data_IF_963937680177
#
_entry.id   IF_963937680177
#
_cell.length_a   1.000
_cell.length_b   1.000
_cell.length_c   1.000
_cell.angle_alpha   90.00
_cell.angle_beta   90.00
_cell.angle_gamma   90.00
#
_symmetry.space_group_name_H-M   'P 1'
#
loop_
_entity.id
_entity.type
_entity.pdbx_description
1 polymer ?
#
# COMPACT_ATOMS: atom_id res chain seq x y z
N UNK A 1 -11.37 15.19 -33.95
CA UNK A 1 -10.84 13.86 -34.82
C UNK A 1 -11.59 12.33 -33.56
N UNK A 2 -12.48 12.14 -33.99
CA UNK A 2 -13.10 10.84 -32.88
C UNK A 2 -12.22 9.97 -32.57
N UNK A 3 -12.17 9.50 -31.77
CA UNK A 3 -11.39 7.77 -31.26
C UNK A 3 -12.70 7.06 -31.69
N UNK A 4 -11.97 6.32 -33.11
CA UNK A 4 -12.71 4.92 -33.56
C UNK A 4 -12.48 3.80 -32.88
N UNK A 5 -11.40 3.76 -32.05
CA UNK A 5 -10.72 2.54 -31.17
C UNK A 5 -10.72 3.11 -29.56
N UNK A 6 -10.73 1.76 -29.40
CA UNK A 6 -11.07 1.69 -27.34
C UNK A 6 -10.54 1.71 -26.39
N UNK A 7 -9.16 2.96 -27.37
CA UNK A 7 -8.57 3.63 -26.41
C UNK A 7 -8.31 5.06 -26.99
N UNK A 8 -8.00 6.11 -26.02
CA UNK A 8 -7.69 7.22 -26.01
C UNK A 8 -6.85 7.95 -25.46
N UNK A 9 -6.10 9.16 -25.95
CA UNK A 9 -4.96 9.52 -25.19
C UNK A 9 -5.21 11.03 -24.96
N UNK A 10 -5.47 11.80 -23.81
CA UNK A 10 -5.54 12.88 -23.61
C UNK A 10 -4.37 13.77 -22.57
N UNK A 11 -4.13 14.76 -23.25
CA UNK A 11 -3.14 15.94 -21.66
C UNK A 11 -4.47 16.49 -21.32
N UNK A 12 -4.10 16.65 -19.78
CA UNK A 12 -4.68 17.76 -19.03
C UNK A 12 -3.67 18.33 -18.40
N UNK A 13 -3.87 19.62 -17.82
CA UNK A 13 -3.11 20.60 -17.17
C UNK A 13 -4.11 20.81 -15.97
N UNK A 14 -3.74 20.09 -14.83
CA UNK A 14 -4.15 20.29 -13.22
C UNK A 14 -3.14 20.92 -12.43
N UNK A 15 -3.74 21.54 -11.11
CA UNK A 15 -3.35 22.12 -10.18
C UNK A 15 -2.40 20.75 -9.41
N UNK A 16 -1.10 20.67 -9.06
CA UNK A 16 -0.20 19.70 -8.60
C UNK A 16 -0.40 19.80 -7.28
N UNK A 17 -0.46 21.17 -6.27
CA UNK A 17 -0.57 21.01 -5.28
C UNK A 17 -1.81 21.12 -4.99
N UNK A 18 -3.11 20.92 -5.27
CA UNK A 18 -4.54 20.74 -4.63
C UNK A 18 -4.83 19.61 -5.76
N UNK A 19 -4.76 18.75 -6.43
CA UNK A 19 -5.33 17.81 -7.51
C UNK A 19 -6.95 17.71 -7.48
N UNK A 20 -7.52 17.56 -6.21
CA UNK A 20 -9.05 17.04 -5.91
C UNK A 20 -8.78 15.35 -5.59
N UNK A 21 -9.86 14.84 -5.75
CA UNK A 21 -10.63 13.73 -5.59
C UNK A 21 -10.31 12.80 -6.96
N UNK A 22 -10.09 11.34 -6.99
CA UNK A 22 -10.37 10.80 -7.99
C UNK A 22 -11.38 10.59 -8.66
N UNK A 23 -12.63 10.57 -7.70
CA UNK A 23 -13.76 10.19 -8.39
C UNK A 23 -14.39 11.31 -8.95
N UNK A 24 -13.79 12.86 -8.71
CA UNK A 24 -14.21 13.72 -9.43
C UNK A 24 -13.33 14.21 -11.02
N UNK A 25 -12.58 13.44 -11.06
CA UNK A 25 -11.40 13.63 -11.80
C UNK A 25 -12.18 12.66 -12.92
N UNK A 26 -12.36 11.44 -12.54
CA UNK A 26 -12.92 9.97 -13.11
C UNK A 26 -14.57 11.17 -13.70
N UNK A 27 -15.69 11.47 -12.92
CA UNK A 27 -16.68 12.30 -13.52
C UNK A 27 -16.16 13.21 -14.90
N UNK A 28 -15.23 14.08 -14.36
CA UNK A 28 -14.99 14.88 -15.77
C UNK A 28 -14.23 14.46 -16.47
N UNK A 29 -13.74 12.88 -16.70
CA UNK A 29 -13.70 11.80 -17.80
C UNK A 29 -14.38 11.64 -18.22
N UNK A 30 -15.68 10.87 -17.66
CA UNK A 30 -16.75 10.48 -18.22
C UNK A 30 -17.77 11.96 -19.20
N UNK A 31 -17.32 12.78 -18.79
CA UNK A 31 -18.16 14.25 -19.16
C UNK A 31 -17.62 14.95 -20.58
N UNK A 32 -16.19 15.00 -20.55
CA UNK A 32 -15.66 15.58 -21.58
C UNK A 32 -15.94 14.58 -22.82
N UNK A 33 -15.60 13.20 -22.49
CA UNK A 33 -15.86 12.55 -23.74
C UNK A 33 -17.37 11.40 -23.99
N UNK A 34 -17.97 12.27 -23.73
CA UNK A 34 -19.34 11.63 -24.01
C UNK A 34 -19.82 10.31 -23.65
N UNK A 35 -18.81 9.89 -22.40
CA UNK A 35 -18.46 8.44 -21.96
C UNK A 35 -20.23 8.22 -21.58
N UNK A 36 -21.48 8.06 -21.91
CA UNK A 36 -22.59 7.80 -21.25
C UNK A 36 -22.97 6.86 -20.81
N UNK A 37 -22.63 6.08 -19.75
CA UNK A 37 -23.25 4.44 -19.27
C UNK A 37 -21.97 3.48 -19.26
N UNK A 38 -20.10 3.57 -20.02
CA UNK A 38 -19.25 2.75 -19.51
C UNK A 38 -18.56 3.00 -18.81
N UNK A 39 -17.92 1.80 -18.39
CA UNK A 39 -17.01 2.26 -17.38
C UNK A 39 -15.72 1.49 -17.55
N UNK A 40 -14.36 2.58 -17.33
CA UNK A 40 -13.71 3.10 -18.29
C UNK A 40 -12.16 2.82 -17.54
N UNK A 41 -11.10 2.16 -17.80
CA UNK A 41 -9.57 1.95 -17.14
C UNK A 41 -9.18 3.31 -17.74
N UNK A 42 -9.10 4.04 -16.63
CA UNK A 42 -7.79 4.96 -16.41
C UNK A 42 -6.49 4.46 -16.11
N UNK A 43 -5.14 5.83 -17.11
CA UNK A 43 -3.92 5.07 -16.56
C UNK A 43 -2.93 6.19 -17.04
N UNK A 44 -2.08 6.49 -16.77
CA UNK A 44 -0.83 6.99 -17.09
C UNK A 44 0.03 6.38 -16.85
N UNK A 45 1.47 7.40 -17.62
CA UNK A 45 2.64 7.14 -18.13
C UNK A 45 3.30 7.73 -16.64
N UNK A 46 4.41 6.44 -15.88
CA UNK A 46 5.01 7.62 -15.20
C UNK A 46 6.11 8.26 -15.53
N UNK A 47 7.05 8.54 -15.27
CA UNK A 47 8.79 8.97 -15.51
C UNK A 47 9.57 7.88 -15.96
N UNK A 48 9.33 6.63 -15.95
CA UNK A 48 10.25 5.67 -16.30
C UNK A 48 9.29 5.15 -17.54
N UNK A 49 7.88 5.90 -17.78
CA UNK A 49 7.40 5.17 -19.09
C UNK A 49 6.58 3.78 -19.01
N UNK A 50 6.35 3.81 -17.73
CA UNK A 50 5.11 2.28 -17.30
C UNK A 50 3.91 3.03 -17.03
N UNK A 51 3.01 2.17 -17.61
CA UNK A 51 1.84 2.43 -18.07
C UNK A 51 1.06 2.09 -16.47
N UNK A 52 0.80 2.92 -15.56
CA UNK A 52 -0.05 2.47 -13.90
C UNK A 52 -1.14 2.92 -14.21
N UNK A 53 -2.43 2.36 -12.91
CA UNK A 53 -3.68 2.71 -13.45
C UNK A 53 -3.95 4.02 -12.47
N UNK A 54 -4.86 4.91 -12.99
CA UNK A 54 -5.48 5.86 -11.61
C UNK A 54 -7.02 5.28 -11.53
N UNK A 55 -6.72 4.45 -9.91
CA UNK A 55 -7.81 3.73 -9.74
C UNK A 55 -8.40 4.23 -7.94
N UNK A 56 -7.49 5.19 -7.64
CA UNK A 56 -8.19 5.43 -6.19
C UNK A 56 -7.19 6.86 -6.21
N UNK A 57 -7.37 7.44 -5.22
CA UNK A 57 -7.06 9.00 -4.50
C UNK A 57 -5.23 9.18 -4.18
N UNK A 58 -4.64 7.72 -4.12
CA UNK A 58 -3.21 8.03 -4.15
C UNK A 58 -2.94 8.14 -5.19
N UNK A 59 -3.12 6.99 -6.12
CA UNK A 59 -2.52 7.00 -7.73
C UNK A 59 -2.92 8.46 -8.45
N UNK A 60 -3.87 8.93 -8.51
CA UNK A 60 -4.57 9.89 -8.35
C UNK A 60 -3.54 11.42 -8.26
N UNK A 61 -3.25 11.30 -7.06
CA UNK A 61 -2.15 12.14 -6.55
C UNK A 61 -0.88 12.01 -7.31
N UNK A 62 -0.49 10.69 -7.10
CA UNK A 62 0.91 10.57 -7.72
C UNK A 62 1.00 10.66 -8.91
N UNK A 63 0.23 10.56 -10.03
CA UNK A 63 -0.08 10.58 -11.56
C UNK A 63 0.31 12.35 -11.82
N UNK A 64 -0.70 13.09 -11.09
CA UNK A 64 -0.29 14.50 -11.44
C UNK A 64 0.78 15.00 -10.65
N UNK A 65 1.43 14.64 -9.16
CA UNK A 65 2.34 15.11 -9.01
C UNK A 65 3.98 14.23 -10.02
N UNK A 66 3.62 13.23 -10.11
CA UNK A 66 4.71 13.15 -11.67
C UNK A 66 4.68 13.93 -12.69
N UNK A 67 3.41 14.23 -13.46
CA UNK A 67 3.05 14.95 -14.93
C UNK A 67 4.24 15.97 -15.26
N UNK A 68 5.13 15.56 -16.21
CA UNK A 68 5.83 16.53 -16.79
C UNK A 68 5.65 17.11 -18.03
N UNK A 69 5.36 17.99 -18.51
CA UNK A 69 4.55 19.15 -18.33
C UNK A 69 2.65 19.06 -18.06
N UNK A 70 2.53 17.87 -18.28
CA UNK A 70 0.82 17.99 -18.77
C UNK A 70 0.42 16.53 -18.19
N UNK A 71 -0.48 16.24 -17.43
CA UNK A 71 -1.05 14.73 -17.38
C UNK A 71 -1.41 13.88 -18.80
N UNK A 72 -0.72 13.11 -18.51
CA UNK A 72 -1.02 12.41 -20.20
C UNK A 72 -1.70 10.84 -19.88
N UNK A 73 -3.22 10.98 -20.48
CA UNK A 73 -3.82 10.11 -19.51
C UNK A 73 -4.65 8.90 -20.70
N UNK A 74 -4.29 8.51 -20.02
CA UNK A 74 -4.73 7.05 -21.23
C UNK A 74 -6.38 6.22 -20.82
N UNK A 75 -7.07 6.24 -21.09
CA UNK A 75 -8.49 6.18 -21.37
C UNK A 75 -9.04 4.50 -21.76
N UNK A 76 -8.99 3.43 -21.98
CA UNK A 76 -9.53 2.23 -22.50
C UNK A 76 -11.03 1.85 -21.66
N UNK A 77 -12.08 1.53 -23.12
CA UNK A 77 -13.31 0.31 -22.50
C UNK A 77 -12.72 -1.22 -21.60
N UNK A 78 -13.44 -0.96 -20.50
CA UNK A 78 -13.42 -2.08 -19.36
C UNK A 78 -13.12 -3.40 -19.82
N UNK A 79 -14.08 -3.29 -20.76
CA UNK A 79 -14.29 -4.85 -21.09
C UNK A 79 -13.41 -5.14 -22.59
N UNK A 80 -12.69 -3.83 -23.03
CA UNK A 80 -11.57 -4.37 -23.76
C UNK A 80 -9.88 -4.00 -23.21
N UNK A 81 -10.16 -4.21 -22.24
CA UNK A 81 -8.35 -3.92 -21.52
C UNK A 81 -7.93 -5.26 -21.38
N UNK A 82 -6.75 -5.03 -22.44
CA UNK A 82 -5.79 -6.31 -21.63
C UNK A 82 -5.07 -5.89 -20.58
N UNK A 83 -5.37 -6.49 -19.40
CA UNK A 83 -4.14 -6.01 -18.69
C UNK A 83 -3.42 -6.47 -18.31
N UNK A 84 -2.78 -7.31 -19.26
CA UNK A 84 -1.28 -8.03 -19.59
C UNK A 84 -0.09 -6.58 -19.74
N UNK A 85 -0.65 -5.73 -20.52
CA UNK A 85 0.30 -4.36 -20.94
C UNK A 85 0.57 -3.78 -19.76
N UNK A 86 0.24 -3.46 -18.87
CA UNK A 86 0.57 -2.72 -17.32
C UNK A 86 1.47 -3.22 -16.29
N UNK A 87 2.35 -2.28 -15.84
CA UNK A 87 3.65 -3.03 -15.23
C UNK A 87 4.85 -3.78 -16.38
N UNK A 88 4.44 -4.09 -17.42
CA UNK A 88 5.68 -4.58 -18.40
C UNK A 88 6.14 -3.78 -19.11
N UNK A 89 5.23 -3.12 -19.72
CA UNK A 89 5.55 -2.60 -21.54
C UNK A 89 5.62 -1.13 -20.87
N UNK A 90 7.38 -0.75 -20.99
CA UNK A 90 7.51 0.36 -21.50
C UNK A 90 6.85 1.03 -23.21
N UNK A 91 6.62 1.74 -22.97
CA UNK A 91 5.65 2.52 -24.33
C UNK A 91 6.68 2.55 -25.25
N UNK A 92 7.97 2.22 -25.26
CA UNK A 92 9.00 2.97 -26.02
C UNK A 92 8.67 1.13 -27.45
N UNK A 93 8.19 -0.07 -27.27
CA UNK A 93 8.11 -0.77 -28.39
C UNK A 93 7.08 -0.85 -29.05
N UNK A 94 6.88 0.26 -30.57
CA UNK A 94 6.69 -0.04 -30.99
C UNK A 94 7.21 -0.63 -32.09
N UNK A 95 6.37 -2.17 -32.15
CA UNK A 95 6.97 -3.50 -32.89
C UNK A 95 5.57 -3.58 -34.48
N UNK A 96 5.57 -2.89 -34.96
CA UNK A 96 4.72 -3.09 -36.49
C UNK A 96 4.59 -4.56 -36.05
N UNK A 97 3.48 -4.94 -35.79
CA UNK A 97 2.77 -6.43 -36.30
C UNK A 97 1.88 -6.30 -37.15
N UNK A 98 1.89 -6.45 -38.28
CA UNK A 98 0.93 -6.55 -39.68
C UNK A 98 1.74 -8.21 -39.18
N UNK A 99 0.92 -8.78 -38.53
CA UNK A 99 0.89 -10.72 -38.58
C UNK A 99 -0.41 -10.82 -38.64
N UNK A 100 -1.01 -11.72 -39.17
CA UNK A 100 -2.32 -12.74 -39.37
C UNK A 100 -3.48 -12.28 -39.52
N UNK A 101 -4.01 -11.58 -40.64
CA UNK A 101 -5.13 -12.00 -40.97
C UNK A 101 -4.76 -13.70 -40.70
N UNK A 102 -5.10 -14.45 -39.63
CA UNK A 102 -5.82 -15.61 -39.64
C UNK A 102 -6.39 -16.39 -38.81
N UNK A 103 -7.85 -16.29 -39.32
CA UNK A 103 -9.18 -17.24 -39.27
C UNK A 103 -8.64 -18.51 -38.44
N UNK A 104 -8.75 -18.81 -37.32
CA UNK A 104 -7.97 -19.76 -36.28
C UNK A 104 -9.23 -19.55 -35.20
N UNK A 105 -10.45 -20.43 -35.48
CA UNK A 105 -11.06 -21.03 -34.30
C UNK A 105 -10.80 -22.15 -33.72
N UNK A 106 -9.83 -21.44 -32.90
CA UNK A 106 -8.90 -22.83 -32.19
C UNK A 106 -10.14 -22.39 -30.57
N UNK A 107 -10.90 -22.99 -29.88
CA UNK A 107 -11.62 -22.50 -28.76
C UNK A 107 -10.31 -22.11 -27.83
N UNK A 108 -10.17 -21.00 -27.81
CA UNK A 108 -9.73 -19.93 -26.94
C UNK A 108 -10.48 -20.51 -25.13
N UNK A 109 -9.46 -21.10 -24.81
CA UNK A 109 -9.66 -21.33 -23.09
C UNK A 109 -10.35 -20.36 -22.77
N UNK A 110 -11.73 -19.93 -21.79
CA UNK A 110 -11.64 -19.03 -21.27
C UNK A 110 -10.23 -18.45 -20.79
N UNK A 111 -9.91 -16.97 -21.26
CA UNK A 111 -9.37 -16.15 -20.68
C UNK A 111 -9.59 -15.80 -19.36
N UNK A 112 -9.05 -16.53 -18.43
CA UNK A 112 -9.44 -15.78 -16.98
C UNK A 112 -8.96 -14.67 -16.99
N UNK A 113 -9.58 -13.38 -16.92
CA UNK A 113 -9.75 -12.20 -16.98
C UNK A 113 -9.17 -11.44 -15.70
N UNK A 114 -8.26 -11.73 -14.74
CA UNK A 114 -7.64 -10.88 -13.79
C UNK A 114 -7.52 -9.58 -13.73
N UNK A 115 -8.40 -8.71 -13.06
CA UNK A 115 -8.12 -7.12 -13.24
C UNK A 115 -6.74 -6.96 -12.54
N UNK A 116 -6.39 -5.62 -12.55
CA UNK A 116 -5.43 -5.07 -11.76
C UNK A 116 -5.19 -5.05 -10.15
N UNK A 117 -4.75 -4.78 -9.83
CA UNK A 117 -4.56 -4.60 -8.17
C UNK A 117 -5.41 -3.58 -7.80
N UNK A 118 -6.10 -3.34 -7.24
CA UNK A 118 -6.85 -2.13 -6.56
C UNK A 118 -7.02 -1.70 -5.26
N UNK A 119 -7.03 -0.41 -4.89
CA UNK A 119 -6.90 -0.17 -3.27
C UNK A 119 -5.63 -0.58 -2.48
N UNK A 120 -4.51 -0.16 -2.89
CA UNK A 120 -2.96 -0.71 -2.56
C UNK A 120 -2.62 0.19 -1.42
N UNK A 121 -2.71 -0.34 -0.03
CA UNK A 121 -2.17 0.11 1.21
C UNK A 121 -1.46 -0.03 1.90
N UNK A 122 -0.42 0.86 2.14
CA UNK A 122 0.66 -0.06 3.50
C UNK A 122 0.32 -0.83 4.27
N UNK A 123 0.47 -2.01 4.50
CA UNK A 123 0.42 -2.88 5.63
C UNK A 123 1.41 -2.64 6.85
N UNK A 124 2.42 -2.54 6.62
CA UNK A 124 3.82 -2.56 7.94
C UNK A 124 4.78 -2.19 7.00
N UNK A 125 5.88 -1.58 7.64
CA UNK A 125 7.33 -1.38 7.37
C UNK A 125 8.27 -1.65 8.78
N UNK A 126 9.73 -2.14 8.40
CA UNK A 126 10.56 -1.59 9.65
C UNK A 126 11.16 -0.18 9.24
N UNK A 127 11.61 0.13 10.36
CA UNK A 127 12.24 1.61 10.09
C UNK A 127 13.39 1.65 11.16
N UNK A 128 13.99 3.12 11.11
CA UNK A 128 15.21 3.04 11.52
C UNK A 128 16.31 2.03 12.02
N UNK A 129 16.36 1.28 11.17
CA UNK A 129 17.61 -0.24 11.05
C UNK A 129 19.10 0.50 11.18
N UNK A 130 19.06 1.44 10.53
CA UNK A 130 20.78 2.09 11.30
C UNK A 130 21.13 2.81 12.30
N UNK A 131 20.00 2.78 12.90
CA UNK A 131 19.82 4.10 14.15
C UNK A 131 19.90 3.13 15.49
N UNK A 132 19.06 2.07 15.32
CA UNK A 132 18.86 0.89 16.65
C UNK A 132 19.72 0.19 16.90
N UNK A 133 19.78 -0.26 17.89
CA UNK A 133 20.97 -1.11 18.04
C UNK A 133 20.34 -2.43 17.22
N UNK A 134 20.96 -3.57 16.67
CA UNK A 134 20.83 -4.47 16.18
C UNK A 134 19.76 -5.36 16.86
N UNK A 135 19.97 -5.43 18.11
CA UNK A 135 19.09 -6.62 18.83
C UNK A 135 17.54 -5.72 18.86
N UNK A 136 17.68 -4.75 18.56
CA UNK A 136 16.25 -3.95 18.61
C UNK A 136 15.38 -3.56 17.21
N UNK A 137 14.32 -3.69 17.04
CA UNK A 137 13.44 -3.54 16.11
C UNK A 137 11.98 -2.55 15.60
N UNK A 138 12.26 -1.66 14.80
CA UNK A 138 11.10 -0.44 14.91
C UNK A 138 10.27 -1.35 14.34
N UNK A 139 9.07 -1.50 14.42
CA UNK A 139 8.12 -2.15 13.44
C UNK A 139 7.04 -0.36 13.14
N UNK A 140 6.59 -0.53 12.31
CA UNK A 140 5.23 0.22 12.03
C UNK A 140 4.28 -0.57 11.62
N UNK A 141 3.16 -0.06 12.15
CA UNK A 141 1.74 -1.14 11.72
C UNK A 141 0.86 0.07 11.21
N UNK A 142 -0.02 -0.40 10.09
CA UNK A 142 -1.19 0.79 9.76
C UNK A 142 -2.14 0.08 9.33
N UNK A 143 -3.22 -0.17 10.74
CA UNK A 143 -4.75 -0.86 10.41
C UNK A 143 -5.55 0.05 9.66
N UNK A 144 -5.91 -0.33 8.35
CA UNK A 144 -7.10 -0.39 7.87
C UNK A 144 -8.26 -1.02 8.53
N UNK A 145 -9.26 0.13 8.34
CA UNK A 145 -10.84 -0.07 8.88
C UNK A 145 -10.59 -0.09 10.22
N UNK A 146 -12.16 0.38 10.54
CA UNK A 146 -12.23 0.66 11.89
C UNK A 146 -12.21 -0.21 13.04
N UNK A 147 -12.57 -1.59 12.61
CA UNK A 147 -12.92 -2.31 13.66
C UNK A 147 -12.11 -3.52 13.86
N UNK A 148 -10.94 -4.30 13.20
CA UNK A 148 -9.64 -4.84 13.46
C UNK A 148 -8.84 -4.61 14.57
N UNK A 149 -8.75 -5.37 15.52
CA UNK A 149 -7.82 -4.79 16.30
C UNK A 149 -6.30 -5.44 15.54
N UNK A 150 -5.10 -4.14 16.13
CA UNK A 150 -4.12 -4.89 15.72
C UNK A 150 -3.43 -6.30 15.67
N UNK A 151 -4.19 -7.57 16.60
CA UNK A 151 -3.88 -8.85 16.26
C UNK A 151 -2.67 -9.69 16.81
N UNK A 152 -2.66 -8.80 18.20
CA UNK A 152 -1.63 -9.23 19.00
C UNK A 152 -2.11 -8.90 20.91
N UNK A 153 -1.62 -9.47 21.76
CA UNK A 153 -1.76 -8.86 22.93
C UNK A 153 -0.96 -9.09 24.09
N UNK A 154 -0.62 -8.34 24.95
CA UNK A 154 1.03 -8.28 25.97
C UNK A 154 0.24 -8.42 27.11
N UNK A 155 1.43 -8.56 28.06
CA UNK A 155 1.53 -9.40 29.02
C UNK A 155 2.69 -8.64 30.14
N UNK A 156 2.63 -8.58 31.26
CA UNK A 156 3.55 -8.45 32.75
C UNK A 156 4.55 -9.31 32.25
N UNK A 157 5.86 -9.08 32.37
CA UNK A 157 7.01 -10.32 32.53
C UNK A 157 8.56 -9.33 32.93
N UNK A 158 9.10 -10.38 33.26
CA UNK A 158 10.52 -9.89 33.67
C UNK A 158 11.59 -9.76 32.70
N UNK A 159 12.21 -8.72 32.36
CA UNK A 159 13.27 -8.45 31.55
C UNK A 159 14.91 -8.56 32.70
N UNK A 160 15.68 -9.29 31.90
CA UNK A 160 17.52 -8.79 32.65
C UNK A 160 18.00 -8.25 31.75
N UNK A 161 18.66 -7.10 32.99
CA UNK A 161 19.02 -5.77 32.01
C UNK A 161 20.44 -5.56 32.95
N UNK A 162 21.03 -4.80 32.16
CA UNK A 162 23.16 -4.75 32.81
C UNK A 162 22.44 -3.13 33.55
N UNK A 163 22.82 -3.23 34.58
CA UNK A 163 22.54 -1.77 34.88
C UNK A 163 23.39 -1.36 35.84
N UNK A 164 24.34 -0.21 36.27
CA UNK A 164 25.38 0.29 36.63
C UNK A 164 25.52 -0.32 38.24
N UNK A 165 24.80 -1.26 38.76
CA UNK A 165 24.36 -1.88 40.01
C UNK A 165 24.79 -4.09 39.76
N UNK A 166 24.63 -4.10 38.25
CA UNK A 166 24.77 -5.26 38.18
C UNK A 166 23.48 -5.90 37.07
N UNK A 167 23.58 -7.20 37.35
CA UNK A 167 22.75 -7.88 36.43
C UNK A 167 21.11 -7.72 37.54
N UNK A 168 20.20 -6.48 36.90
CA UNK A 168 18.78 -6.33 37.79
C UNK A 168 17.82 -6.90 37.05
N UNK A 169 16.62 -7.60 37.93
CA UNK A 169 15.56 -7.90 37.01
C UNK A 169 14.51 -6.92 37.31
N UNK A 170 14.16 -6.13 35.75
CA UNK A 170 13.27 -5.19 36.16
C UNK A 170 11.92 -5.80 35.52
N UNK A 171 10.81 -4.97 35.81
CA UNK A 171 9.60 -5.18 35.27
C UNK A 171 9.50 -4.92 33.49
N UNK A 172 9.33 -5.71 32.41
CA UNK A 172 9.05 -5.60 31.06
C UNK A 172 7.45 -6.01 30.71
N UNK A 173 7.16 -5.01 29.12
CA UNK A 173 6.07 -5.69 28.73
C UNK A 173 6.48 -6.88 27.83
N UNK A 174 5.79 -7.78 27.51
CA UNK A 174 6.11 -8.52 26.35
C UNK A 174 4.72 -9.02 25.48
N UNK A 175 5.00 -9.16 24.32
CA UNK A 175 3.81 -9.94 23.13
C UNK A 175 3.45 -11.14 24.01
N UNK A 176 2.04 -11.31 24.36
CA UNK A 176 2.08 -12.89 24.84
C UNK A 176 1.28 -13.64 23.74
N UNK A 177 0.56 -13.31 22.98
CA UNK A 177 0.28 -14.29 22.32
C UNK A 177 -0.16 -13.53 20.87
N UNK A 178 -0.20 -13.95 19.67
CA UNK A 178 -0.76 -13.31 18.41
C UNK A 178 -1.93 -14.05 18.26
N UNK A 179 -3.13 -12.89 17.43
CA UNK A 179 -4.14 -13.72 16.32
C UNK A 179 -3.65 -14.34 15.78
N UNK A 180 -4.59 -15.50 14.84
CA UNK A 180 -4.30 -15.83 13.76
C UNK A 180 -4.90 -15.00 13.00
N UNK A 181 -4.52 -14.89 11.45
CA UNK A 181 -5.14 -14.13 10.42
C UNK A 181 -4.83 -12.61 11.16
N UNK A 182 -4.33 -11.98 12.36
CA UNK A 182 -4.36 -10.92 12.22
C UNK A 182 -3.48 -10.07 12.03
N UNK A 183 -3.52 -9.02 12.02
CA UNK A 183 -1.97 -7.37 11.42
C UNK A 183 -1.29 -7.71 11.61
N UNK A 184 -1.03 -7.81 12.74
CA UNK A 184 0.41 -8.62 13.69
C UNK A 184 1.03 -9.85 13.16
N UNK A 185 0.17 -10.42 13.20
CA UNK A 185 0.48 -11.92 12.76
C UNK A 185 0.77 -12.08 11.33
N UNK A 186 0.06 -11.43 9.94
CA UNK A 186 0.39 -11.30 9.08
C UNK A 186 1.58 -10.46 8.44
N UNK A 187 1.90 -9.63 9.15
CA UNK A 187 3.53 -8.66 9.06
C UNK A 187 4.70 -9.66 9.16
N UNK A 188 4.82 -10.78 10.32
CA UNK A 188 5.61 -11.92 10.41
C UNK A 188 6.81 -10.62 11.18
N UNK A 189 6.32 -9.66 10.86
CA UNK A 189 7.63 -8.64 12.22
C UNK A 189 7.50 -8.72 13.61
N UNK A 190 6.24 -8.87 14.51
CA UNK A 190 6.13 -9.18 15.47
C UNK A 190 6.04 -10.58 15.78
N UNK A 191 6.48 -11.30 17.37
CA UNK A 191 6.26 -12.21 17.12
C UNK A 191 6.37 -12.66 19.15
N UNK A 192 5.52 -13.80 19.41
CA UNK A 192 5.20 -13.99 20.89
C UNK A 192 6.88 -14.23 21.72
N UNK A 193 6.82 -13.49 22.90
CA UNK A 193 7.85 -13.57 23.60
C UNK A 193 8.87 -11.87 23.42
N UNK A 194 8.31 -11.23 22.72
CA UNK A 194 9.41 -9.89 21.97
C UNK A 194 8.85 -9.14 23.22
N UNK A 195 9.54 -8.42 23.81
CA UNK A 195 9.75 -7.47 24.60
C UNK A 195 9.67 -6.42 24.00
N UNK A 196 8.34 -5.35 24.28
CA UNK A 196 8.12 -4.05 24.31
C UNK A 196 9.02 -3.15 25.22
N UNK A 197 9.20 -2.58 23.61
CA UNK A 197 10.32 -1.35 24.67
C UNK A 197 9.57 0.43 24.72
N UNK A 198 9.00 0.30 22.88
CA UNK A 198 8.99 1.77 23.06
C UNK A 198 7.27 1.45 22.71
N UNK A 199 6.40 2.48 22.65
CA UNK A 199 5.18 2.73 21.80
C UNK A 199 4.89 4.26 21.30
N UNK A 200 5.29 4.74 19.68
CA UNK A 200 5.47 5.66 19.54
C UNK A 200 6.21 7.10 19.77
N UNK A 201 7.44 6.75 20.50
CA UNK A 201 8.23 7.73 20.82
C UNK A 201 8.53 7.73 22.37
N UNK A 202 7.61 6.91 22.91
CA UNK A 202 7.26 6.74 24.55
C UNK A 202 7.83 5.55 24.90
N UNK A 203 8.96 5.54 25.85
CA UNK A 203 9.47 4.15 26.37
C UNK A 203 8.16 3.85 27.45
N UNK A 204 8.54 2.07 27.40
CA UNK A 204 7.02 1.51 27.90
C UNK A 204 7.75 1.21 29.68
N UNK A 205 9.10 1.79 29.77
CA UNK A 205 9.44 1.54 31.60
C UNK A 205 9.41 2.11 32.37
N UNK A 206 8.87 1.40 33.44
CA UNK A 206 8.17 2.05 34.72
C UNK A 206 6.79 2.45 34.38
N UNK A 207 6.13 2.05 33.07
CA UNK A 207 4.22 2.42 32.75
C UNK A 207 3.45 1.18 32.87
N UNK A 208 2.67 1.29 33.48
CA UNK A 208 1.16 -0.05 33.77
C UNK A 208 1.44 -0.61 32.57
N UNK A 209 0.77 -2.36 32.37
CA UNK A 209 0.27 -3.13 31.18
C UNK A 209 -0.59 -2.11 30.98
N UNK A 210 -1.95 -1.45 31.85
CA UNK A 210 -3.08 -0.86 30.97
C UNK A 210 -2.46 0.59 30.30
N UNK A 211 -1.62 1.62 31.02
CA UNK A 211 -1.39 2.05 30.99
C UNK A 211 -0.45 2.27 28.84
N UNK A 212 0.39 1.26 28.90
CA UNK A 212 0.63 0.62 27.51
C UNK A 212 -0.30 0.12 26.64
N UNK A 213 -1.37 -0.31 27.05
CA UNK A 213 -2.70 -0.93 26.24
C UNK A 213 -2.98 0.21 26.08
N UNK A 214 -3.87 1.16 26.31
CA UNK A 214 -3.81 2.71 26.36
C UNK A 214 -3.55 3.72 25.28
N UNK A 215 -2.04 3.15 25.38
CA UNK A 215 -0.74 4.13 24.76
C UNK A 215 -1.46 3.34 22.91
N UNK A 216 -0.88 1.68 22.89
CA UNK A 216 -1.45 1.37 21.45
C UNK A 216 -2.44 1.03 21.09
N UNK A 217 -3.77 1.39 22.00
CA UNK A 217 -5.03 1.66 21.34
C UNK A 217 -5.14 3.19 20.72
N UNK A 218 -4.98 4.20 21.49
CA UNK A 218 -4.62 5.73 21.17
C UNK A 218 -3.84 5.96 19.72
N UNK A 219 -2.66 5.02 19.34
CA UNK A 219 -2.50 5.35 18.15
C UNK A 219 -2.43 3.94 17.29
N UNK A 220 -3.41 3.57 17.15
CA UNK A 220 -3.87 2.10 16.54
C UNK A 220 -3.72 1.84 15.11
N UNK A 221 -3.93 3.03 14.30
CA UNK A 221 -4.64 3.43 13.14
C UNK A 221 -3.20 3.35 12.42
N UNK A 222 -2.13 3.57 13.00
CA UNK A 222 -0.19 4.26 13.09
C UNK A 222 0.37 3.97 14.09
N UNK A 223 0.68 2.93 14.38
CA UNK A 223 1.16 2.55 16.01
C UNK A 223 2.73 2.16 15.35
N UNK A 224 3.56 2.75 15.94
CA UNK A 224 5.27 2.46 15.80
C UNK A 224 5.40 1.97 17.27
N UNK A 225 6.11 0.33 17.10
CA UNK A 225 6.25 -0.31 18.21
C UNK A 225 7.83 -0.42 18.11
N UNK A 226 8.58 0.05 19.04
CA UNK A 226 10.17 -0.67 19.13
C UNK A 226 10.10 -2.06 20.22
N UNK A 227 10.76 -3.22 19.21
CA UNK A 227 10.46 -4.41 20.15
C UNK A 227 12.10 -4.80 20.50
N UNK A 228 12.64 -5.73 21.69
CA UNK A 228 13.79 -6.61 21.34
C UNK A 228 12.99 -7.81 21.23
N UNK A 229 13.34 -8.30 19.59
CA UNK A 229 13.05 -9.56 19.61
C UNK A 229 13.23 -10.84 20.17
N UNK A 230 12.66 -12.33 20.83
CA UNK A 230 12.80 -12.89 21.30
C UNK A 230 14.54 -13.71 20.87
N UNK A 231 14.38 -14.26 19.19
CA UNK A 231 15.31 -15.35 18.83
C UNK A 231 16.12 -13.70 18.11
#
# INVERSE_FOLDING_TARGET
VKSKFGAEFRRFSLDRYKPGKFEDFYKLILHIHHIANLEVMIGYADVHGDLLPINNDDNFFKAVSSAHPLLRVFIQRQDEVDYSNFGTNTLSRKKKALVTLRNDNLRRRPHINISMPHDFRPVSSIIDVDILPETHRRVRLYRHGCEKPLGFYIRDGTSVRVTPHGLEKVPGIFISRMVPGGLAESTGLLAVNDEVLEVNGIEVAGKTLDQVTDMMIANSHNLIITVKPAN
#
